data_IF_278550801045
#
_entry.id   IF_278550801045
#
_cell.length_a   1.000
_cell.length_b   1.000
_cell.length_c   1.000
_cell.angle_alpha   90.00
_cell.angle_beta   90.00
_cell.angle_gamma   90.00
#
_symmetry.space_group_name_H-M   'P 1'
#
loop_
_entity.id
_entity.type
_entity.pdbx_description
1 polymer ?
#
# COMPACT_ATOMS: atom_id res chain seq x y z
N UNK A 1 -15.02 -14.40 11.17
CA UNK A 1 -15.91 -13.29 11.61
C UNK A 1 -14.40 -12.18 11.92
N UNK A 2 -14.66 -12.77 13.46
CA UNK A 2 -12.98 -11.86 13.96
C UNK A 2 -11.81 -12.32 12.96
N UNK A 3 -11.37 -13.55 12.64
CA UNK A 3 -10.03 -13.81 12.38
C UNK A 3 -9.96 -13.57 10.96
N UNK A 4 -10.94 -13.49 10.18
CA UNK A 4 -11.04 -13.22 8.66
C UNK A 4 -10.55 -11.51 8.45
N UNK A 5 -11.30 -10.36 9.62
CA UNK A 5 -11.46 -8.96 9.57
C UNK A 5 -9.65 -8.45 9.93
N UNK A 6 -8.86 -9.52 11.08
CA UNK A 6 -7.66 -9.20 11.31
C UNK A 6 -6.44 -9.49 10.47
N UNK A 7 -6.86 -10.70 9.58
CA UNK A 7 -5.88 -11.32 8.85
C UNK A 7 -6.04 -9.75 7.36
N UNK A 8 -7.17 -9.71 7.03
CA UNK A 8 -7.86 -8.57 6.23
C UNK A 8 -6.74 -7.11 6.39
N UNK A 9 -7.01 -6.74 7.73
CA UNK A 9 -5.99 -5.22 8.33
C UNK A 9 -4.46 -5.57 8.37
N UNK A 10 -4.21 -7.15 8.48
CA UNK A 10 -2.84 -6.96 8.42
C UNK A 10 -2.25 -7.00 7.46
N UNK A 11 -2.66 -7.73 6.17
CA UNK A 11 -2.58 -7.76 5.16
C UNK A 11 -2.55 -6.61 4.39
N UNK A 12 -3.09 -5.57 4.70
CA UNK A 12 -3.62 -4.24 3.72
C UNK A 12 -1.89 -3.63 4.83
N UNK A 13 -1.72 -3.83 6.02
CA UNK A 13 -0.36 -3.21 6.66
C UNK A 13 0.90 -3.48 5.86
N UNK A 14 0.84 -4.94 5.77
CA UNK A 14 1.83 -5.65 5.38
C UNK A 14 2.36 -4.84 4.11
N UNK A 15 1.26 -5.04 3.14
CA UNK A 15 1.12 -4.87 1.77
C UNK A 15 1.44 -3.35 1.60
N UNK A 16 1.45 -1.95 2.45
CA UNK A 16 1.50 -0.91 2.14
C UNK A 16 3.20 -0.93 2.85
N UNK A 17 3.53 -1.35 3.75
CA UNK A 17 4.87 -1.50 4.16
C UNK A 17 5.66 -1.91 3.09
N UNK A 18 5.55 -2.56 1.92
CA UNK A 18 6.10 -3.45 1.15
C UNK A 18 5.99 -2.30 -0.31
N UNK A 19 5.22 -1.71 -0.18
CA UNK A 19 4.94 -0.96 -1.95
C UNK A 19 5.79 0.76 -0.89
N UNK A 20 5.31 1.05 -0.12
CA UNK A 20 6.41 2.64 0.33
C UNK A 20 8.10 1.78 0.28
N UNK A 21 8.27 0.30 1.33
CA UNK A 21 9.81 -0.13 0.57
C UNK A 21 10.29 0.01 -0.71
N UNK A 22 9.52 -0.60 -1.64
CA UNK A 22 9.88 -0.92 -3.23
C UNK A 22 9.98 0.87 -3.58
N UNK A 23 9.47 1.76 -3.58
CA UNK A 23 9.28 3.62 -3.99
C UNK A 23 11.11 3.82 -2.78
N UNK A 24 11.33 4.07 -1.44
CA UNK A 24 12.18 3.83 -0.59
C UNK A 24 13.71 3.52 -1.05
N UNK A 25 13.52 2.29 -2.30
CA UNK A 25 14.93 1.26 -2.42
C UNK A 25 15.43 1.89 -3.28
N UNK A 26 14.49 3.02 -4.53
CA UNK A 26 14.75 3.62 -5.59
C UNK A 26 16.32 4.04 -5.41
N UNK A 27 16.37 4.67 -4.59
CA UNK A 27 18.17 5.56 -5.00
C UNK A 27 19.00 4.65 -4.65
N UNK A 28 18.93 3.28 -4.13
CA UNK A 28 20.00 2.49 -4.05
C UNK A 28 19.91 1.74 -5.27
N UNK A 29 18.86 0.94 -5.60
CA UNK A 29 18.66 0.45 -6.81
C UNK A 29 18.86 1.08 -8.19
N UNK A 30 18.48 2.70 -8.16
CA UNK A 30 19.08 2.96 -9.20
C UNK A 30 20.74 3.27 -9.47
N UNK A 31 21.11 3.33 -8.60
CA UNK A 31 23.04 3.30 -8.72
C UNK A 31 23.34 1.63 -9.53
N UNK A 32 22.86 0.63 -9.07
CA UNK A 32 23.19 -0.39 -10.01
C UNK A 32 22.09 -0.26 -11.42
N UNK A 33 21.44 -0.81 -11.05
CA UNK A 33 20.41 -0.70 -12.69
C UNK A 33 18.88 0.59 -12.55
N UNK A 34 18.54 1.35 -13.27
CA UNK A 34 18.43 2.43 -14.00
C UNK A 34 17.02 1.56 -14.09
N UNK A 35 17.08 0.53 -15.40
CA UNK A 35 15.73 0.01 -15.75
C UNK A 35 14.70 -0.69 -14.42
N UNK A 36 15.80 -1.14 -13.57
CA UNK A 36 15.31 -2.67 -12.42
C UNK A 36 14.84 -1.01 -11.66
N UNK A 37 15.19 -0.08 -10.99
CA UNK A 37 14.73 0.70 -9.91
C UNK A 37 13.57 1.16 -10.49
N UNK A 38 13.04 1.67 -11.75
CA UNK A 38 12.00 2.66 -12.20
C UNK A 38 11.08 1.50 -12.36
N UNK A 39 10.95 0.05 -12.55
CA UNK A 39 10.09 -0.35 -12.88
C UNK A 39 9.70 -1.05 -11.18
N UNK A 40 10.52 -0.98 -10.25
CA UNK A 40 10.09 -1.10 -9.16
C UNK A 40 9.58 -0.23 -8.65
N UNK A 41 9.68 1.36 -8.85
CA UNK A 41 8.96 2.74 -8.39
C UNK A 41 7.29 2.65 -9.27
N UNK A 42 7.47 1.99 -10.28
CA UNK A 42 5.91 2.27 -10.95
C UNK A 42 5.08 1.09 -9.84
N UNK A 43 5.64 0.25 -9.87
CA UNK A 43 5.42 -0.99 -9.26
C UNK A 43 4.57 -0.53 -7.84
N UNK A 44 5.73 -0.40 -7.15
CA UNK A 44 5.46 0.64 -5.80
C UNK A 44 4.23 1.47 -5.72
N UNK A 45 4.08 2.41 -6.98
CA UNK A 45 3.18 3.00 -7.30
C UNK A 45 1.68 2.30 -7.13
N UNK A 46 2.14 1.25 -8.11
CA UNK A 46 0.82 0.75 -8.49
C UNK A 46 -0.09 0.14 -7.40
N UNK A 47 1.04 -0.61 -6.31
CA UNK A 47 0.59 -1.40 -5.54
C UNK A 47 -0.25 -0.55 -4.45
N UNK A 48 0.13 1.17 -4.14
CA UNK A 48 -0.33 1.80 -2.83
C UNK A 48 -1.61 2.29 -4.00
N UNK A 49 -1.77 2.27 -5.41
CA UNK A 49 -3.30 2.99 -5.83
C UNK A 49 -4.01 1.67 -6.01
N UNK A 50 -3.70 0.52 -5.65
CA UNK A 50 -4.23 -0.78 -5.52
C UNK A 50 -5.01 -0.75 -3.83
N UNK A 51 -4.19 -0.67 -2.97
CA UNK A 51 -4.46 -0.32 -1.63
C UNK A 51 -5.77 0.75 -1.57
N UNK A 52 -5.49 1.68 -1.89
CA UNK A 52 -6.05 3.06 -2.00
C UNK A 52 -7.73 2.60 -2.36
N UNK A 53 -7.39 2.02 -3.55
CA UNK A 53 -8.66 1.78 -4.52
C UNK A 53 -10.08 0.63 -3.62
N UNK A 54 -9.11 -0.58 -2.75
CA UNK A 54 -9.63 -1.24 -1.69
C UNK A 54 -10.00 -1.06 -0.66
N UNK A 55 -8.99 0.60 -0.29
CA UNK A 55 -9.48 0.56 1.11
C UNK A 55 -11.05 1.73 0.99
N UNK A 56 -10.48 2.43 -0.25
CA UNK A 56 -11.94 3.50 0.01
C UNK A 56 -13.45 2.24 -1.00
N UNK A 57 -13.09 1.58 -1.78
CA UNK A 57 -13.77 0.59 -2.35
C UNK A 57 -14.67 -0.37 -1.26
N UNK A 58 -14.18 -0.22 0.14
CA UNK A 58 -14.83 -1.37 1.39
C UNK A 58 -15.17 -0.56 1.80
N UNK A 59 -16.62 -0.12 1.95
CA UNK A 59 -17.69 1.09 2.45
C UNK A 59 -17.82 0.79 4.07
N UNK A 60 -17.31 -0.28 4.89
CA UNK A 60 -16.86 -0.32 6.19
C UNK A 60 -15.75 0.34 6.52
N UNK A 61 -14.73 0.37 5.68
CA UNK A 61 -13.27 0.91 6.10
C UNK A 61 -13.56 2.38 5.73
N UNK A 62 -13.93 2.95 4.52
CA UNK A 62 -14.46 4.11 4.31
C UNK A 62 -14.92 4.97 5.62
N UNK A 63 -16.05 4.63 5.77
CA UNK A 63 -16.82 4.83 7.02
C UNK A 63 -16.47 5.08 8.00
N UNK A 64 -15.08 3.75 8.57
CA UNK A 64 -14.75 4.11 9.67
C UNK A 64 -13.40 5.64 9.76
N UNK A 65 -12.80 5.22 8.56
CA UNK A 65 -11.57 6.48 8.26
C UNK A 65 -12.00 7.90 8.22
N UNK A 66 -13.42 7.98 7.30
CA UNK A 66 -14.12 9.35 7.38
C UNK A 66 -14.43 9.61 8.68
N UNK A 67 -15.37 9.16 9.78
CA UNK A 67 -15.72 8.95 11.29
C UNK A 67 -14.50 9.27 11.77
N UNK A 68 -13.61 8.53 11.81
CA UNK A 68 -12.46 8.54 13.13
C UNK A 68 -11.26 9.09 12.84
N UNK A 69 -11.07 9.68 11.01
CA UNK A 69 -9.96 10.44 10.72
C UNK A 69 -9.86 11.68 10.62
N UNK A 70 -11.47 12.61 10.59
CA UNK A 70 -11.87 14.00 10.05
C UNK A 70 -12.32 14.71 11.41
N UNK A 71 -12.42 14.10 12.56
CA UNK A 71 -13.06 14.75 13.66
C UNK A 71 -11.65 14.40 14.41
#
# INVERSE_FOLDING_TARGET
MIFETLTGQLSVVITLALGVLLIVLYPLIHKENRYFAWISFVMGIVVILLLLWFTFGNEVIRDLILHHGLQ
#
